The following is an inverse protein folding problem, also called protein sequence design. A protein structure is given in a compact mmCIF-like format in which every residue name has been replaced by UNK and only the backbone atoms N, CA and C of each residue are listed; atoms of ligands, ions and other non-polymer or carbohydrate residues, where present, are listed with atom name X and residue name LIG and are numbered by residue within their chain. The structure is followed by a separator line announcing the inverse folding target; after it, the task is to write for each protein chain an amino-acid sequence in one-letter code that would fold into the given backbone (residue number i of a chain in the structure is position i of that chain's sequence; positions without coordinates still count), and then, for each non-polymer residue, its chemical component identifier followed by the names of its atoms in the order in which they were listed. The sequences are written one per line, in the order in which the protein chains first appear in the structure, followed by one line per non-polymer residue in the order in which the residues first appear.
data_IF_617978461834
#
_entry.id   IF_617978461834
#
_cell.length_a   1.000
_cell.length_b   1.000
_cell.length_c   1.000
_cell.angle_alpha   90.00
_cell.angle_beta   90.00
_cell.angle_gamma   90.00
#
_symmetry.space_group_name_H-M   'P 1'
#
loop_
_entity.id
_entity.type
_entity.pdbx_description
1 polymer ?
#
# COMPACT_ATOMS: atom_id res chain seq x y z
N UNK A 1 22.79 -0.94 -7.87
CA UNK A 1 21.48 -0.09 -7.39
C UNK A 1 21.19 -0.85 -6.21
N UNK A 2 20.69 -0.54 -5.71
CA UNK A 2 20.74 -0.99 -3.94
C UNK A 2 19.28 -1.61 -3.98
N UNK A 3 18.63 -3.12 -3.55
CA UNK A 3 17.44 -3.70 -3.36
C UNK A 3 16.54 -3.16 -2.16
N UNK A 4 15.44 -2.92 -2.42
CA UNK A 4 14.62 -2.17 -1.48
C UNK A 4 12.70 -2.74 -1.74
N UNK A 5 12.47 -3.85 -2.50
CA UNK A 5 11.00 -4.28 -3.00
C UNK A 5 11.74 -5.89 -3.40
N UNK A 6 10.25 -6.67 -2.71
CA UNK A 6 10.41 -7.74 -3.03
C UNK A 6 9.26 -8.50 -3.51
N UNK A 7 9.12 -9.14 -4.79
CA UNK A 7 8.32 -10.28 -5.64
C UNK A 7 8.35 -10.87 -5.39
N UNK A 8 7.34 -11.83 -4.98
CA UNK A 8 7.49 -13.20 -4.90
C UNK A 8 5.73 -13.89 -5.55
N UNK A 9 6.98 -15.08 -6.03
CA UNK A 9 5.74 -15.65 -6.59
C UNK A 9 4.51 -16.26 -6.49
N UNK A 10 3.96 -16.33 -5.32
CA UNK A 10 2.44 -16.54 -4.57
C UNK A 10 2.29 -15.86 -3.66
N UNK A 11 0.85 -16.18 -3.46
CA UNK A 11 0.42 -15.65 -2.28
C UNK A 11 0.81 -16.21 -0.84
N UNK A 12 1.20 -17.53 -0.33
CA UNK A 12 2.15 -18.20 0.58
C UNK A 12 3.28 -17.57 0.76
N UNK A 13 4.48 -17.29 -0.27
CA UNK A 13 5.44 -17.31 0.08
C UNK A 13 5.95 -15.45 0.63
N UNK A 14 4.61 -15.02 -0.35
CA UNK A 14 4.58 -13.03 0.47
C UNK A 14 4.35 -13.82 1.91
N UNK A 15 3.21 -14.05 2.06
CA UNK A 15 2.69 -14.47 3.56
C UNK A 15 3.69 -14.83 4.64
N UNK A 16 4.10 -15.74 4.15
CA UNK A 16 5.45 -16.28 4.92
C UNK A 16 6.00 -15.62 5.20
N UNK A 17 7.16 -14.66 4.54
CA UNK A 17 7.98 -14.37 4.54
C UNK A 17 7.74 -12.93 5.27
N UNK A 18 6.69 -11.96 4.88
CA UNK A 18 6.22 -10.51 5.66
C UNK A 18 6.21 -10.84 6.66
N UNK A 19 5.56 -12.26 7.47
CA UNK A 19 5.16 -12.19 8.85
C UNK A 19 6.51 -12.52 9.42
N UNK A 20 7.79 -13.66 8.95
CA UNK A 20 8.80 -13.45 9.51
C UNK A 20 9.79 -12.58 9.51
N UNK A 21 9.74 -12.00 8.60
CA UNK A 21 10.35 -10.31 8.66
C UNK A 21 9.96 -9.50 9.65
N UNK A 22 8.46 -9.17 10.00
CA UNK A 22 7.70 -8.57 10.99
C UNK A 22 8.23 -9.28 12.54
N UNK A 23 7.95 -10.26 12.70
CA UNK A 23 8.39 -11.00 14.00
C UNK A 23 9.90 -10.79 13.96
N UNK A 24 10.89 -11.24 13.42
CA UNK A 24 12.42 -11.58 13.42
C UNK A 24 12.62 -10.00 14.00
N UNK A 25 12.37 -8.66 12.58
CA UNK A 25 13.20 -7.23 12.79
C UNK A 25 12.23 -6.56 13.81
N UNK A 26 10.94 -7.21 14.62
CA UNK A 26 10.40 -6.37 15.78
C UNK A 26 9.47 -5.17 14.75
N UNK A 27 9.79 -5.24 13.01
CA UNK A 27 9.32 -4.51 12.53
C UNK A 27 7.86 -3.37 12.37
N UNK A 28 7.54 -2.39 12.04
CA UNK A 28 6.22 -1.92 11.87
C UNK A 28 5.98 -2.28 10.56
N UNK A 29 4.54 -3.33 10.12
CA UNK A 29 3.80 -3.52 9.45
C UNK A 29 2.60 -2.97 8.84
N UNK A 30 2.46 -1.91 7.58
CA UNK A 30 1.51 -1.46 7.84
C UNK A 30 0.94 -1.47 5.96
N UNK A 31 -0.29 -2.05 6.21
CA UNK A 31 -0.72 -3.00 5.28
C UNK A 31 -1.98 -3.94 5.35
N UNK A 32 -2.85 -5.00 4.83
CA UNK A 32 -2.61 -5.17 3.23
C UNK A 32 -2.88 -3.85 2.44
N UNK A 33 -1.96 -3.54 1.44
CA UNK A 33 -2.16 -2.38 0.36
C UNK A 33 -3.05 -2.81 -0.81
N UNK A 34 -4.13 -2.38 -0.72
CA UNK A 34 -4.86 -2.76 -2.54
C UNK A 34 -4.27 -1.93 -3.06
N UNK A 35 -3.57 -2.60 -4.45
CA UNK A 35 -3.20 -1.88 -5.61
C UNK A 35 -4.54 -2.15 -6.50
N UNK A 36 -4.16 -1.05 -8.11
CA UNK A 36 -5.45 -2.18 -9.01
C UNK A 36 -7.02 -1.38 -8.67
N UNK A 37 -7.11 -0.66 -7.82
CA UNK A 37 -8.32 -0.09 -8.06
C UNK A 37 -9.06 1.23 -8.24
N UNK A 38 -10.18 1.30 -8.70
CA UNK A 38 -10.26 3.07 -10.05
C UNK A 38 -10.32 3.74 -8.69
N UNK A 39 -10.32 3.34 -6.97
CA UNK A 39 -10.58 4.53 -6.23
C UNK A 39 -9.83 4.02 -4.59
N UNK A 40 -9.12 4.99 -4.13
CA UNK A 40 -8.50 4.48 -3.02
C UNK A 40 -9.21 3.57 -2.14
N UNK A 41 -9.06 2.59 -1.86
CA UNK A 41 -10.11 1.77 -1.03
C UNK A 41 -9.19 0.48 -0.50
N UNK A 42 -8.95 0.56 0.90
CA UNK A 42 -8.08 -0.34 1.45
C UNK A 42 -9.32 -1.25 2.39
N UNK A 43 -8.50 -2.48 2.99
CA UNK A 43 -9.09 -2.95 3.71
C UNK A 43 -8.53 -3.11 4.94
N UNK A 44 -9.02 -3.15 6.26
CA UNK A 44 -8.31 -3.51 7.56
C UNK A 44 -8.98 -4.95 8.17
N UNK A 45 -7.68 -5.37 8.92
CA UNK A 45 -8.09 -7.01 9.64
C UNK A 45 -9.29 -6.37 10.62
N UNK A 46 -9.79 -7.79 10.91
CA UNK A 46 -10.58 -7.66 12.53
C UNK A 46 -9.73 -7.57 13.42
N UNK A 47 -9.85 -6.62 14.16
CA UNK A 47 -8.59 -6.16 15.47
C UNK A 47 -7.62 -5.70 15.34
N UNK A 48 -7.32 -4.77 14.13
CA UNK A 48 -6.52 -3.98 13.83
C UNK A 48 -6.50 -2.85 14.92
N UNK A 49 -5.13 -2.52 15.03
CA UNK A 49 -5.09 -1.63 15.85
C UNK A 49 -5.22 0.41 15.95
N UNK A 50 -5.23 1.29 16.39
CA UNK A 50 -5.69 2.30 16.09
C UNK A 50 -4.43 2.59 15.54
N UNK A 51 -3.39 2.60 15.40
CA UNK A 51 -2.47 2.93 14.60
C UNK A 51 -2.19 2.96 12.92
N UNK A 52 -2.47 1.18 13.13
CA UNK A 52 -2.89 1.05 11.98
C UNK A 52 -4.35 1.38 11.50
N UNK A 53 -4.86 1.67 11.61
CA UNK A 53 -6.15 2.60 11.62
C UNK A 53 -6.16 3.67 10.79
N UNK A 54 -4.97 4.53 11.65
CA UNK A 54 -4.85 5.95 11.47
C UNK A 54 -3.57 5.91 10.28
N UNK A 55 -2.61 4.96 9.92
CA UNK A 55 -1.72 4.56 9.20
C UNK A 55 -2.40 4.40 7.45
N UNK A 56 -3.48 3.68 7.88
CA UNK A 56 -4.20 3.10 6.48
C UNK A 56 -4.81 4.48 6.32
N UNK A 57 -5.63 5.22 6.98
CA UNK A 57 -6.08 6.51 6.54
C UNK A 57 -5.51 7.33 6.06
N UNK A 58 -4.10 8.11 6.13
CA UNK A 58 -3.16 8.78 5.50
C UNK A 58 -3.00 7.81 4.44
N UNK A 59 -2.32 6.42 4.39
CA UNK A 59 -1.81 6.13 3.14
C UNK A 59 -3.22 6.21 1.60
N UNK A 60 -4.62 5.88 2.48
CA UNK A 60 -5.57 6.79 1.16
C UNK A 60 -6.05 7.85 0.92
N UNK A 61 -5.35 8.77 1.92
CA UNK A 61 -5.56 10.14 1.35
C UNK A 61 -4.77 10.37 0.70
N UNK A 62 -3.40 10.28 0.76
CA UNK A 62 -2.50 10.08 -0.26
C UNK A 62 -2.57 9.43 -1.41
N UNK A 63 -3.01 8.59 -1.49
CA UNK A 63 -3.33 7.72 -3.13
C UNK A 63 -4.47 8.52 -3.81
N UNK A 64 -5.67 8.91 -2.72
CA UNK A 64 -6.37 9.51 -3.68
C UNK A 64 -5.69 11.06 -3.97
N UNK A 65 -5.27 11.51 -3.09
CA UNK A 65 -4.37 12.57 -3.89
C UNK A 65 -3.47 12.69 -5.26
N UNK A 66 -2.58 11.56 -4.96
CA UNK A 66 -1.98 11.46 -6.56
C UNK A 66 -2.77 11.04 -7.79
N UNK A 67 -3.85 10.13 -7.69
CA UNK A 67 -4.21 9.70 -8.61
C UNK A 67 -5.22 10.63 -9.00
N UNK A 68 -5.66 11.90 -8.25
CA UNK A 68 -6.33 12.82 -8.64
C UNK A 68 -5.27 13.97 -9.61
N UNK A 69 -4.09 13.85 -8.99
CA UNK A 69 -3.04 14.53 -9.58
C UNK A 69 -2.20 13.81 -10.84
N UNK A 70 -2.34 12.73 -10.86
CA UNK A 70 -1.95 11.91 -12.26
C UNK A 70 -3.44 12.31 -13.53
N UNK A 71 -4.26 12.05 -12.71
CA UNK A 71 -5.83 12.37 -14.02
C UNK A 71 -5.24 13.54 -14.61
N UNK A 72 -5.00 14.38 -14.10
CA UNK A 72 -4.73 16.24 -14.19
C UNK A 72 -3.79 16.07 -14.75
N UNK A 73 -2.77 15.46 -14.58
CA UNK A 73 -1.66 15.77 -15.67
C UNK A 73 -1.90 14.74 -16.80
N UNK A 74 -3.08 14.07 -16.88
CA UNK A 74 -3.26 13.28 -18.19
C UNK A 74 -4.24 13.49 -19.05
N UNK A 75 -4.99 14.47 -18.56
CA UNK A 75 -5.77 15.35 -19.05
C UNK A 75 -4.61 16.35 -19.53
N UNK A 76 -4.38 17.25 -19.09
CA UNK A 76 -3.61 18.13 -19.54
C UNK A 76 -2.35 18.40 -20.64
N UNK A 77 -2.01 16.70 -20.74
CA UNK A 77 -1.21 16.04 -21.93
C UNK A 77 -1.70 15.99 -23.01
N UNK A 78 -3.38 15.89 -23.30
CA UNK A 78 -4.40 15.47 -24.37
C UNK A 78 -4.85 17.29 -24.40
N UNK A 79 -4.33 18.19 -24.15
CA UNK A 79 -5.00 19.30 -24.48
C UNK A 79 -3.47 20.27 -25.15
N UNK A 80 -2.24 19.43 -24.83
CA UNK A 80 -1.72 20.18 -25.61
C UNK A 80 -1.26 19.42 -27.11
#
# INVERSE_FOLDING_TARGET
RKVNTLIFPNLEAANITYKLLKELNKSESIGPIMMGMRKPIHILQLGASVDEIVNMTAISVIDAQQKEKKEQEYKASLAK
#
